data_IF_898265677648
#
_entry.id   IF_898265677648
#
_cell.length_a   1.000
_cell.length_b   1.000
_cell.length_c   1.000
_cell.angle_alpha   90.00
_cell.angle_beta   90.00
_cell.angle_gamma   90.00
#
_symmetry.space_group_name_H-M   'P 1'
#
loop_
_entity.id
_entity.type
_entity.pdbx_description
1 polymer ?
#
# COMPACT_ATOMS: atom_id res chain seq x y z
N UNK A 1 11.43 3.85 15.76
CA UNK A 1 10.00 2.96 15.68
C UNK A 1 9.06 3.31 14.87
N UNK A 2 8.89 2.66 13.69
CA UNK A 2 7.67 2.93 12.95
C UNK A 2 6.06 2.53 13.33
N UNK A 3 5.14 3.78 13.19
CA UNK A 3 4.04 3.64 13.73
C UNK A 3 2.99 2.94 13.14
N UNK A 4 3.61 2.14 11.51
CA UNK A 4 2.60 1.53 10.74
C UNK A 4 3.08 0.26 10.25
N UNK A 5 3.57 -0.50 11.72
CA UNK A 5 3.83 -2.00 11.00
C UNK A 5 3.19 -2.62 10.38
N UNK A 6 2.18 -3.04 10.20
CA UNK A 6 1.54 -4.01 9.35
C UNK A 6 1.45 -2.91 7.75
N UNK A 7 1.44 -1.73 7.75
CA UNK A 7 1.82 -1.43 6.60
C UNK A 7 3.49 -1.40 5.59
N UNK A 8 3.73 -0.96 6.57
CA UNK A 8 5.55 -1.56 6.37
C UNK A 8 5.83 -3.09 5.68
N UNK A 9 5.45 -3.79 6.79
CA UNK A 9 5.14 -5.10 6.26
C UNK A 9 4.64 -5.02 4.83
N UNK A 10 3.28 -5.02 4.35
CA UNK A 10 2.31 -4.86 3.41
C UNK A 10 3.41 -4.50 2.36
N UNK A 11 3.59 -3.10 2.15
CA UNK A 11 4.65 -2.71 0.94
C UNK A 11 5.64 -3.50 0.68
N UNK A 12 6.64 -3.31 1.93
CA UNK A 12 8.36 -3.72 1.99
C UNK A 12 7.83 -5.82 1.51
N UNK A 13 7.16 -6.09 1.63
CA UNK A 13 6.97 -8.13 1.37
C UNK A 13 6.23 -8.11 0.43
N UNK A 14 4.68 -7.32 -0.27
CA UNK A 14 4.32 -7.10 -1.46
C UNK A 14 4.69 -6.05 -2.69
N UNK A 15 5.15 -5.17 -2.37
CA UNK A 15 4.91 -3.95 -3.38
C UNK A 15 7.01 -3.51 -3.28
N UNK A 16 7.95 -4.63 -3.16
CA UNK A 16 9.20 -4.70 -3.77
C UNK A 16 9.24 -4.79 -4.77
N UNK A 17 10.72 -4.30 -4.92
CA UNK A 17 11.36 -4.12 -6.13
C UNK A 17 11.16 -5.33 -7.51
N UNK A 18 10.46 -6.12 -7.80
CA UNK A 18 10.23 -7.30 -8.20
C UNK A 18 9.02 -7.72 -8.42
N UNK A 19 7.83 -6.70 -7.44
CA UNK A 19 6.52 -6.86 -7.68
C UNK A 19 5.89 -7.26 -8.91
N UNK A 20 6.43 -6.52 -9.97
CA UNK A 20 5.83 -6.43 -10.92
C UNK A 20 6.19 -7.76 -12.19
N UNK A 21 7.13 -8.67 -11.70
CA UNK A 21 7.51 -9.83 -12.29
C UNK A 21 7.03 -10.68 -11.44
N UNK A 22 6.33 -10.17 -10.77
CA UNK A 22 5.58 -11.80 -10.08
C UNK A 22 3.87 -11.52 -10.14
N UNK A 23 3.41 -10.12 -10.39
CA UNK A 23 2.43 -10.15 -10.42
C UNK A 23 1.70 -9.04 -12.06
N UNK A 24 1.37 -9.36 -12.41
CA UNK A 24 0.59 -8.50 -13.76
C UNK A 24 0.19 -6.89 -13.38
N UNK A 25 -0.31 -6.79 -12.51
CA UNK A 25 -1.01 -5.27 -12.01
C UNK A 25 -0.59 -5.61 -10.42
N UNK A 26 -0.65 -3.94 -10.09
CA UNK A 26 -0.65 -3.47 -8.84
C UNK A 26 -2.08 -3.72 -8.19
N UNK A 27 -3.27 -4.00 -8.89
CA UNK A 27 -4.21 -4.82 -8.32
C UNK A 27 -4.19 -6.34 -7.93
N UNK A 28 -3.46 -6.73 -8.32
CA UNK A 28 -3.14 -8.61 -8.42
C UNK A 28 -2.70 -8.51 -7.26
N UNK A 29 -1.71 -7.57 -6.99
CA UNK A 29 -0.58 -7.92 -5.21
C UNK A 29 -1.69 -7.69 -4.61
N UNK A 30 -2.27 -6.66 -4.31
CA UNK A 30 -3.58 -6.56 -3.16
C UNK A 30 -4.47 -8.08 -3.35
N UNK A 31 -5.05 -8.63 -4.06
CA UNK A 31 -5.86 -9.46 -4.11
C UNK A 31 -4.77 -10.63 -3.32
N UNK A 32 -4.10 -11.10 -3.80
CA UNK A 32 -2.68 -11.66 -3.39
C UNK A 32 -2.32 -12.01 -1.80
N UNK A 33 -2.06 -10.06 -1.47
CA UNK A 33 -2.10 -10.06 -0.30
C UNK A 33 -3.01 -10.61 0.81
N UNK A 34 -4.43 -10.13 0.10
CA UNK A 34 -6.02 -10.36 1.04
C UNK A 34 -5.83 -11.77 0.74
N UNK A 35 -5.54 -12.67 0.04
CA UNK A 35 -5.73 -13.96 0.10
C UNK A 35 -4.69 -14.66 0.68
N UNK A 36 -3.76 -14.36 1.17
CA UNK A 36 -2.50 -15.10 1.68
C UNK A 36 -2.50 -14.68 3.25
N UNK A 37 -2.67 -13.37 3.54
CA UNK A 37 -2.69 -12.82 4.64
C UNK A 37 -4.22 -13.41 5.87
N UNK A 38 -3.59 -13.34 7.14
CA UNK A 38 -5.43 -13.39 8.20
C UNK A 38 -5.84 -12.27 8.27
N UNK A 39 -7.45 -12.23 8.09
CA UNK A 39 -8.32 -11.31 7.92
C UNK A 39 -7.99 -10.31 9.21
N UNK A 40 -7.49 -11.12 10.15
CA UNK A 40 -7.15 -9.80 11.62
C UNK A 40 -5.58 -8.98 10.94
N UNK A 41 -4.72 -9.31 10.44
CA UNK A 41 -4.03 -9.00 9.22
C UNK A 41 -3.87 -8.01 8.56
N UNK A 42 -5.33 -8.23 7.79
CA UNK A 42 -5.62 -7.61 6.66
C UNK A 42 -6.46 -5.99 7.36
N UNK A 43 -7.33 -6.70 8.15
CA UNK A 43 -7.78 -5.57 8.80
C UNK A 43 -6.91 -4.44 9.80
N UNK A 44 -5.98 -4.53 10.57
CA UNK A 44 -4.87 -3.80 10.79
C UNK A 44 -4.23 -2.94 9.66
N UNK A 45 -4.03 -3.70 8.63
CA UNK A 45 -3.10 -2.52 7.48
C UNK A 45 -4.08 -1.81 7.38
N UNK A 46 -5.26 -2.01 6.53
CA UNK A 46 -6.74 -1.16 6.22
C UNK A 46 -6.13 0.14 7.90
N UNK A 47 -6.66 -0.20 8.96
CA UNK A 47 -6.66 0.31 9.79
C UNK A 47 -5.48 1.35 10.03
N UNK A 48 -4.16 1.00 9.40
CA UNK A 48 -3.02 1.90 9.61
C UNK A 48 -2.59 2.52 8.26
N UNK A 49 -3.55 1.85 6.80
CA UNK A 49 -3.86 2.91 6.22
C UNK A 49 -4.85 4.24 6.31
N UNK A 50 -5.67 3.89 6.83
CA UNK A 50 -7.22 5.00 7.13
C UNK A 50 -6.38 5.89 8.06
N UNK A 51 -5.18 5.68 9.32
CA UNK A 51 -3.98 6.64 9.81
C UNK A 51 -3.39 7.44 8.96
N UNK A 52 -2.89 6.64 7.68
CA UNK A 52 -1.91 7.59 7.15
C UNK A 52 -2.46 8.18 5.87
N UNK A 53 -4.01 7.63 5.69
CA UNK A 53 -4.90 9.06 4.93
C UNK A 53 -5.35 10.25 5.56
N UNK A 54 -5.63 9.78 6.91
CA UNK A 54 -5.82 11.34 7.69
C UNK A 54 -4.58 12.12 8.45
N UNK A 55 -3.36 12.00 8.06
CA UNK A 55 -1.97 12.72 8.18
C UNK A 55 -2.20 13.91 7.27
N UNK A 56 -3.39 13.56 5.86
CA UNK A 56 -3.40 15.06 4.71
C UNK A 56 -1.90 15.33 4.40
N UNK A 57 -1.38 14.56 4.00
CA UNK A 57 -0.09 14.60 3.79
C UNK A 57 0.20 15.02 1.89
N UNK A 58 0.56 15.81 1.66
CA UNK A 58 0.49 16.06 -0.39
C UNK A 58 1.30 15.46 -0.46
N UNK A 59 1.43 15.19 -2.20
CA UNK A 59 1.72 14.06 -3.01
C UNK A 59 3.06 14.12 -2.59
N UNK A 60 3.99 14.54 -2.63
CA UNK A 60 5.55 14.52 -2.64
C UNK A 60 5.87 13.97 -1.16
N UNK A 61 4.96 14.03 0.08
CA UNK A 61 5.59 13.92 1.00
C UNK A 61 4.64 12.38 1.38
N UNK A 62 3.72 12.05 0.63
CA UNK A 62 2.50 10.81 1.10
C UNK A 62 4.10 9.83 0.04
N UNK A 63 4.09 10.18 -1.10
CA UNK A 63 5.53 9.51 -2.10
C UNK A 63 6.64 9.29 -1.07
N UNK A 64 7.35 9.80 -0.18
CA UNK A 64 8.49 9.67 0.71
C UNK A 64 7.94 9.17 1.96
N UNK A 65 7.03 9.12 2.42
CA UNK A 65 6.24 8.06 3.85
C UNK A 65 5.88 6.93 3.07
N UNK A 66 5.64 6.50 1.57
CA UNK A 66 5.20 5.21 1.07
C UNK A 66 6.65 4.18 0.74
N UNK A 67 7.70 5.04 0.09
CA UNK A 67 8.63 4.59 -0.35
C UNK A 67 9.50 4.15 1.41
N UNK A 68 9.59 5.16 2.40
CA UNK A 68 9.75 4.71 3.74
C UNK A 68 9.65 3.71 4.30
N UNK A 69 8.09 2.93 3.88
CA UNK A 69 7.48 1.63 4.24
C UNK A 69 8.07 0.82 3.20
N UNK A 70 8.85 0.83 2.46
CA UNK A 70 9.27 -0.19 1.43
C UNK A 70 8.21 -0.62 0.14
N UNK A 71 7.82 0.34 -0.29
CA UNK A 71 6.97 0.64 -1.71
C UNK A 71 7.80 1.08 -2.66
N UNK A 72 7.95 0.08 -3.75
CA UNK A 72 8.56 0.10 -4.84
C UNK A 72 7.28 0.39 -5.77
N UNK A 73 6.46 0.34 -5.86
CA UNK A 73 4.95 0.90 -6.93
C UNK A 73 5.60 2.31 -6.83
N UNK A 74 4.99 3.10 -7.98
CA UNK A 74 4.92 4.41 -7.64
C UNK A 74 3.51 4.66 -8.99
N UNK A 75 2.32 5.01 -8.71
CA UNK A 75 1.62 5.21 -9.69
C UNK A 75 1.16 6.69 -10.73
N UNK A 76 2.27 7.45 -10.05
CA UNK A 76 2.72 8.82 -11.27
C UNK A 76 3.38 8.68 -12.32
N UNK A 77 3.61 7.05 -12.66
CA UNK A 77 4.55 6.89 -13.89
C UNK A 77 3.37 6.74 -14.62
N UNK A 78 1.87 6.53 -14.51
CA UNK A 78 1.49 5.99 -15.52
C UNK A 78 0.03 7.02 -15.38
N UNK A 79 0.41 8.47 -14.55
CA UNK A 79 -0.14 9.57 -14.44
C UNK A 79 -1.30 9.47 -13.48
N UNK A 80 -1.05 8.97 -12.91
CA UNK A 80 -2.03 8.48 -11.43
C UNK A 80 -1.32 9.32 -10.37
N UNK A 81 -1.99 9.68 -9.23
CA UNK A 81 -2.32 10.53 -8.02
C UNK A 81 -2.16 9.59 -6.62
N UNK A 82 -0.97 9.73 -5.87
CA UNK A 82 -0.53 8.50 -4.53
C UNK A 82 -1.84 8.38 -3.73
N UNK A 83 -2.79 9.44 -3.75
CA UNK A 83 -3.97 9.49 -2.35
C UNK A 83 -4.96 8.73 -3.38
N UNK A 84 -4.92 8.72 -4.15
CA UNK A 84 -6.20 8.00 -5.09
C UNK A 84 -5.97 6.58 -5.18
N UNK A 85 -4.93 6.36 -5.25
CA UNK A 85 -4.26 4.78 -5.55
C UNK A 85 -4.59 3.96 -4.25
N UNK A 86 -3.91 4.82 -3.51
CA UNK A 86 -3.88 4.48 -1.59
C UNK A 86 -5.62 4.19 -1.09
N UNK A 87 -6.58 5.38 -1.29
CA UNK A 87 -8.27 4.76 -1.29
C UNK A 87 -8.51 3.96 -2.27
N UNK A 88 -7.99 3.38 -2.98
CA UNK A 88 -8.22 2.25 -4.21
C UNK A 88 -7.62 0.83 -3.43
N UNK A 89 -6.35 1.06 -2.96
CA UNK A 89 -5.80 0.07 -2.19
C UNK A 89 -6.58 -0.27 -0.60
N UNK A 90 -7.30 0.73 -0.05
CA UNK A 90 -8.04 0.47 0.78
C UNK A 90 -9.23 -0.11 0.55
N UNK A 91 -10.07 0.18 -0.51
CA UNK A 91 -11.41 -0.64 -0.65
C UNK A 91 -11.12 -2.37 -0.98
N UNK A 92 -10.07 -2.07 -1.19
CA UNK A 92 -10.08 -3.67 -2.02
C UNK A 92 -9.51 -4.53 -0.82
N UNK A 93 -8.75 -4.01 -0.09
CA UNK A 93 -8.73 -4.96 1.29
C UNK A 93 -10.05 -4.67 2.49
N UNK A 94 -10.98 -3.79 1.86
CA UNK A 94 -12.01 -4.29 2.57
C UNK A 94 -13.48 -5.06 1.78
N UNK A 95 -13.53 -5.15 0.49
CA UNK A 95 -13.93 -6.02 -0.11
C UNK A 95 -13.91 -7.52 0.35
#
# INVERSE_FOLDING_TARGET
MNDLPALENFFAAYFHQDWAQEHATPEAVVDTYRASESDETVARTRDELDRLLARDLDGPALAAQLRALGCEFDPTREGGEWYDWLVKVRQRLAG
#
